data_IF_180820477546
#
_entry.id   IF_180820477546
#
_cell.length_a   1.000
_cell.length_b   1.000
_cell.length_c   1.000
_cell.angle_alpha   90.00
_cell.angle_beta   90.00
_cell.angle_gamma   90.00
#
_symmetry.space_group_name_H-M   'P 1'
#
loop_
_entity.id
_entity.type
_entity.pdbx_description
1 polymer ?
#
# COMPACT_ATOMS: atom_id res chain seq x y z
N UNK A 1 -4.45 -17.43 -4.33
CA UNK A 1 -5.86 -18.21 -4.67
C UNK A 1 -6.59 -17.22 -5.45
N UNK A 2 -6.87 -17.77 -6.78
CA UNK A 2 -7.69 -16.49 -7.89
C UNK A 2 -9.20 -16.56 -7.20
N UNK A 3 -9.59 -15.08 -6.60
CA UNK A 3 -10.70 -14.70 -6.25
C UNK A 3 -11.92 -15.11 -7.21
N UNK A 4 -11.37 -15.05 -8.73
CA UNK A 4 -12.84 -15.73 -9.62
C UNK A 4 -13.05 -17.50 -8.91
N UNK A 5 -12.44 -17.83 -8.56
CA UNK A 5 -12.79 -19.53 -8.26
C UNK A 5 -13.32 -19.74 -7.16
N UNK A 6 -13.51 -18.34 -5.93
CA UNK A 6 -14.14 -18.34 -4.92
C UNK A 6 -15.55 -17.65 -4.79
N UNK A 7 -15.64 -16.50 -5.84
CA UNK A 7 -16.26 -15.56 -5.69
C UNK A 7 -17.45 -15.09 -7.66
N UNK A 8 -17.18 -15.64 -7.95
CA UNK A 8 -17.55 -15.41 -9.44
C UNK A 8 -18.62 -16.61 -9.74
N UNK A 9 -19.69 -16.11 -9.82
CA UNK A 9 -21.17 -17.17 -9.75
C UNK A 9 -20.92 -17.56 -11.39
N UNK A 10 -20.07 -16.97 -12.75
CA UNK A 10 -19.88 -17.54 -13.94
C UNK A 10 -18.39 -18.51 -13.62
N UNK A 11 -17.78 -18.82 -12.59
CA UNK A 11 -16.01 -19.43 -13.22
C UNK A 11 -16.49 -20.43 -13.83
N UNK A 12 -15.39 -20.42 -14.81
CA UNK A 12 -14.85 -21.13 -15.77
C UNK A 12 -13.26 -21.35 -15.59
N UNK A 13 -12.63 -22.23 -16.36
CA UNK A 13 -11.29 -21.88 -16.62
C UNK A 13 -10.59 -21.35 -17.55
N UNK A 14 -10.24 -20.49 -16.84
CA UNK A 14 -9.26 -19.06 -17.16
C UNK A 14 -10.46 -17.67 -16.97
N UNK A 15 -11.68 -17.90 -16.63
CA UNK A 15 -12.76 -16.67 -16.14
C UNK A 15 -11.81 -15.22 -16.00
N UNK A 16 -10.98 -15.63 -15.14
CA UNK A 16 -9.93 -14.36 -14.72
C UNK A 16 -9.38 -13.25 -15.52
N UNK A 17 -9.25 -13.82 -16.58
CA UNK A 17 -8.76 -13.21 -17.33
C UNK A 17 -9.63 -11.79 -18.30
N UNK A 18 -10.99 -12.80 -18.49
CA UNK A 18 -11.87 -11.75 -19.04
C UNK A 18 -13.19 -11.53 -18.11
N UNK A 19 -13.34 -11.58 -16.94
CA UNK A 19 -14.41 -11.74 -15.87
C UNK A 19 -14.19 -9.67 -15.58
N UNK A 20 -15.59 -9.72 -15.78
CA UNK A 20 -16.06 -8.26 -15.41
C UNK A 20 -15.70 -8.02 -13.82
N UNK A 21 -16.09 -9.03 -13.14
CA UNK A 21 -16.54 -8.50 -11.87
C UNK A 21 -15.37 -8.48 -11.25
N UNK A 22 -13.60 -9.34 -11.38
CA UNK A 22 -12.78 -9.53 -11.29
C UNK A 22 -12.23 -7.99 -11.59
N UNK A 23 -12.12 -7.77 -12.68
CA UNK A 23 -11.72 -6.16 -13.43
C UNK A 23 -12.02 -4.99 -12.29
N UNK A 24 -13.66 -5.35 -11.89
CA UNK A 24 -13.83 -4.29 -11.21
C UNK A 24 -13.43 -4.56 -9.53
N UNK A 25 -13.38 -5.37 -9.30
CA UNK A 25 -12.98 -5.93 -7.71
C UNK A 25 -11.17 -5.86 -7.29
N UNK A 26 -10.22 -5.63 -8.96
CA UNK A 26 -8.84 -5.56 -8.91
C UNK A 26 -8.88 -3.90 -9.21
N UNK A 27 -9.73 -3.24 -9.56
CA UNK A 27 -9.76 -1.68 -9.61
C UNK A 27 -10.32 -0.96 -8.35
N UNK A 28 -10.85 -1.74 -7.56
CA UNK A 28 -11.40 -1.33 -6.46
C UNK A 28 -9.94 -1.47 -4.65
N UNK A 29 -9.27 -2.94 -5.38
CA UNK A 29 -8.44 -3.14 -4.34
C UNK A 29 -7.18 -2.28 -4.75
N UNK A 30 -6.98 -1.97 -6.03
CA UNK A 30 -6.59 -0.75 -6.23
C UNK A 30 -6.38 0.68 -5.94
N UNK A 31 -7.36 1.56 -6.08
CA UNK A 31 -8.09 2.31 -5.14
C UNK A 31 -7.48 2.11 -3.90
N UNK A 32 -7.78 0.95 -3.37
CA UNK A 32 -7.66 1.07 -1.44
C UNK A 32 -6.60 1.34 -1.26
N UNK A 33 -5.59 0.38 -2.12
CA UNK A 33 -3.91 0.25 -1.74
C UNK A 33 -3.20 1.77 -1.90
N UNK A 34 -3.88 2.42 -2.82
CA UNK A 34 -3.14 4.31 -3.32
C UNK A 34 -3.63 5.04 -1.80
N UNK A 35 -5.05 4.54 -1.86
CA UNK A 35 -5.00 5.35 -0.49
C UNK A 35 -4.11 5.08 0.68
N UNK A 36 -4.41 3.69 0.93
CA UNK A 36 -3.66 3.50 2.16
C UNK A 36 -2.07 4.03 1.89
N UNK A 37 -1.23 3.39 0.90
CA UNK A 37 0.49 3.98 0.58
C UNK A 37 0.19 5.40 0.65
N UNK A 38 -0.74 6.50 0.26
CA UNK A 38 -1.04 8.00 0.39
C UNK A 38 -0.92 8.37 1.78
N UNK A 39 -1.76 7.47 2.54
CA UNK A 39 -1.80 7.71 4.39
C UNK A 39 -0.27 7.48 4.53
N UNK A 40 -0.13 6.33 4.46
CA UNK A 40 1.54 6.01 5.32
C UNK A 40 2.53 6.73 4.48
N UNK A 41 2.53 7.52 3.16
CA UNK A 41 3.80 8.79 2.83
C UNK A 41 3.58 9.76 3.55
N UNK A 42 2.31 10.11 3.84
CA UNK A 42 2.11 11.47 5.03
C UNK A 42 2.55 10.76 6.13
N UNK A 43 2.00 9.80 6.88
CA UNK A 43 2.11 9.91 7.95
C UNK A 43 3.87 9.52 8.79
N UNK A 44 4.25 8.93 7.10
CA UNK A 44 6.21 8.89 7.41
C UNK A 44 7.08 10.18 7.25
N UNK A 45 6.34 11.22 6.44
CA UNK A 45 7.21 12.44 5.92
C UNK A 45 6.37 13.05 7.56
N UNK A 46 5.31 12.46 8.39
CA UNK A 46 5.51 14.30 9.37
C UNK A 46 6.37 13.46 10.40
N UNK A 47 6.57 11.80 10.42
CA UNK A 47 7.27 11.52 11.04
C UNK A 47 9.39 11.60 10.77
N UNK A 48 9.67 11.42 9.15
CA UNK A 48 10.40 12.44 9.05
C UNK A 48 11.22 13.37 9.82
N UNK A 49 10.07 14.28 9.63
CA UNK A 49 10.07 16.04 9.77
C UNK A 49 10.56 16.45 11.45
N UNK A 50 10.02 15.56 11.84
CA UNK A 50 9.71 15.82 13.58
C UNK A 50 11.27 15.06 13.55
N UNK A 51 11.75 14.23 13.26
CA UNK A 51 12.89 13.07 13.74
C UNK A 51 14.24 14.01 12.94
N UNK A 52 13.83 14.74 11.94
CA UNK A 52 14.99 15.90 11.41
C UNK A 52 15.04 16.78 12.54
N UNK A 53 13.98 17.34 12.93
CA UNK A 53 14.03 18.91 13.78
C UNK A 53 14.57 18.53 15.17
N UNK A 54 14.12 17.12 15.72
CA UNK A 54 15.10 16.75 17.42
C UNK A 54 16.52 16.24 16.81
N UNK A 55 16.76 15.88 15.50
CA UNK A 55 18.09 16.06 14.93
C UNK A 55 18.60 17.13 15.26
N UNK A 56 18.12 18.23 14.75
CA UNK A 56 18.77 19.62 14.59
C UNK A 56 19.03 20.05 16.01
N UNK A 57 17.94 20.18 16.70
CA UNK A 57 18.20 20.64 18.06
C UNK A 57 18.64 19.64 18.81
N UNK A 58 19.63 19.19 18.44
CA UNK A 58 20.83 18.00 19.49
C UNK A 58 19.95 16.89 20.18
N UNK A 59 18.67 16.43 19.96
CA UNK A 59 18.33 15.54 20.78
C UNK A 59 17.90 14.07 20.01
N UNK A 60 18.43 13.53 19.03
CA UNK A 60 18.67 12.23 19.27
C UNK A 60 20.31 11.65 18.61
N UNK A 61 20.85 10.81 19.60
CA UNK A 61 22.20 10.30 19.50
C UNK A 61 21.63 8.83 19.02
N UNK A 62 21.31 9.09 17.57
CA UNK A 62 21.35 7.88 16.92
C UNK A 62 22.47 6.95 16.56
N UNK A 63 22.91 5.59 15.82
CA UNK A 63 23.96 5.30 15.42
C UNK A 63 24.55 6.30 14.09
N UNK A 64 25.58 6.82 14.42
CA UNK A 64 26.01 7.09 13.25
C UNK A 64 26.00 5.90 11.99
N UNK A 65 25.36 6.16 10.86
CA UNK A 65 25.03 5.10 10.16
C UNK A 65 26.45 6.10 8.60
N UNK A 66 27.66 5.20 9.27
CA UNK A 66 28.99 5.79 8.26
C UNK A 66 28.77 5.02 6.76
N UNK A 67 29.23 6.58 5.60
CA UNK A 67 29.35 5.94 4.41
C UNK A 67 29.75 4.86 3.85
#
# INVERSE_FOLDING_TARGET
MLPCQTNCPHYCQGCHKTCAQWRVLQQRQHEEQQRKKEYLRRANEACRQMLHSYWQAGGYIGPQMGH
#
